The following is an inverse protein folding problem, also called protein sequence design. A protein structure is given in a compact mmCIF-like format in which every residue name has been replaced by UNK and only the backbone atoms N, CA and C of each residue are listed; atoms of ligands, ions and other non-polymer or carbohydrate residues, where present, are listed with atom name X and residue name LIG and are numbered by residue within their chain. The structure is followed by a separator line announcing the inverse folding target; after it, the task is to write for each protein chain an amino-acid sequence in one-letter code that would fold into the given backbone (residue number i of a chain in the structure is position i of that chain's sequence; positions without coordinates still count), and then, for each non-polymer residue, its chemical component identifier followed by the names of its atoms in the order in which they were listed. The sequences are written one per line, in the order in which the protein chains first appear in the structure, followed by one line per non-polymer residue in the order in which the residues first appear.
data_IF_460025375694
#
_entry.id   IF_460025375694
#
_cell.length_a   1.000
_cell.length_b   1.000
_cell.length_c   1.000
_cell.angle_alpha   90.00
_cell.angle_beta   90.00
_cell.angle_gamma   90.00
#
_symmetry.space_group_name_H-M   'P 1'
#
loop_
_entity.id
_entity.type
_entity.pdbx_description
1 polymer ?
#
# COMPACT_ATOMS: atom_id res chain seq x y z
N UNK A 1 -15.70 -9.65 -14.42
CA UNK A 1 -16.47 -8.50 -13.93
C UNK A 1 -15.75 -6.99 -13.28
N UNK A 2 -16.91 -6.24 -14.17
CA UNK A 2 -16.10 -4.91 -14.36
C UNK A 2 -15.80 -4.34 -12.71
N UNK A 3 -13.95 -3.67 -12.86
CA UNK A 3 -13.82 -2.84 -11.77
C UNK A 3 -15.13 -1.96 -11.75
N UNK A 4 -15.72 -2.24 -10.25
CA UNK A 4 -16.33 -0.82 -9.67
C UNK A 4 -15.76 0.33 -9.01
N UNK A 5 -15.62 1.62 -9.19
CA UNK A 5 -14.81 2.61 -8.34
C UNK A 5 -15.26 2.80 -6.97
N UNK A 6 -16.68 2.25 -6.83
CA UNK A 6 -17.64 2.48 -5.27
C UNK A 6 -16.84 1.16 -4.73
N UNK A 7 -16.87 1.37 -2.96
CA UNK A 7 -16.82 0.97 -2.72
C UNK A 7 -18.06 -0.19 -2.15
N UNK A 8 -18.94 0.78 -2.51
CA UNK A 8 -20.51 0.08 -1.89
C UNK A 8 -21.44 0.60 -3.38
N UNK A 9 -22.58 -0.73 -3.13
CA UNK A 9 -23.64 -0.53 -4.70
C UNK A 9 -24.45 0.75 -4.56
N UNK A 10 -24.10 1.33 -3.44
CA UNK A 10 -25.40 2.40 -3.37
C UNK A 10 -24.91 3.59 -2.33
N UNK A 11 -24.42 5.12 -2.77
CA UNK A 11 -23.82 6.19 -2.44
C UNK A 11 -24.22 6.38 -0.93
N UNK A 12 -25.41 6.08 -0.71
CA UNK A 12 -26.18 5.93 0.29
C UNK A 12 -25.42 5.39 1.75
N UNK A 13 -24.83 4.00 1.01
CA UNK A 13 -24.54 3.23 2.29
C UNK A 13 -22.97 3.64 2.53
N UNK A 14 -21.79 4.47 0.99
CA UNK A 14 -20.85 4.95 0.90
C UNK A 14 -20.66 6.03 2.35
N UNK A 15 -22.26 7.43 1.97
CA UNK A 15 -22.06 7.71 2.87
C UNK A 15 -22.36 7.85 4.31
N UNK A 16 -23.20 6.54 4.79
CA UNK A 16 -23.11 5.84 6.33
C UNK A 16 -22.17 5.76 6.57
N UNK A 17 -21.30 4.72 5.94
CA UNK A 17 -19.93 4.26 6.10
C UNK A 17 -18.65 5.05 6.15
N UNK A 18 -18.99 6.32 5.45
CA UNK A 18 -17.78 7.75 5.64
C UNK A 18 -18.12 8.46 7.35
N UNK A 19 -19.21 8.67 7.42
CA UNK A 19 -20.06 9.58 8.96
C UNK A 19 -19.85 8.11 9.61
N UNK A 20 -19.98 6.98 9.83
CA UNK A 20 -19.20 6.11 10.89
C UNK A 20 -18.00 6.24 10.99
N UNK A 21 -17.05 6.39 9.83
CA UNK A 21 -15.70 6.34 10.29
C UNK A 21 -15.45 7.64 11.40
N UNK A 22 -15.88 8.70 10.77
CA UNK A 22 -15.59 10.24 11.48
C UNK A 22 -16.06 9.91 12.59
N UNK A 23 -17.05 9.25 13.11
CA UNK A 23 -17.89 9.30 14.83
C UNK A 23 -16.33 8.02 15.33
N UNK A 24 -16.21 7.31 14.68
CA UNK A 24 -14.83 6.05 15.37
C UNK A 24 -13.40 6.54 15.74
N UNK A 25 -13.33 7.80 14.64
CA UNK A 25 -11.92 8.40 14.32
C UNK A 25 -11.54 8.89 15.72
N UNK A 26 -12.28 9.69 16.48
CA UNK A 26 -11.70 10.20 17.95
C UNK A 26 -11.00 8.73 18.77
N UNK A 27 -12.33 8.58 18.76
CA UNK A 27 -11.51 6.73 20.03
C UNK A 27 -10.27 6.13 19.00
N UNK A 28 -10.41 5.70 17.77
CA UNK A 28 -8.92 5.36 17.11
C UNK A 28 -7.76 6.36 17.15
N UNK A 29 -8.55 7.35 17.16
CA UNK A 29 -7.01 8.64 17.35
C UNK A 29 -6.19 8.04 18.67
N UNK A 30 -7.07 8.58 19.62
CA UNK A 30 -6.71 8.59 20.76
C UNK A 30 -6.10 6.89 21.10
N UNK A 31 -6.47 5.93 20.87
CA UNK A 31 -5.62 5.03 21.16
C UNK A 31 -4.24 4.47 20.91
N UNK A 32 -4.26 5.55 18.89
CA UNK A 32 -3.02 5.52 18.48
C UNK A 32 -1.35 6.53 19.38
N UNK A 33 -2.34 7.23 19.89
CA UNK A 33 -1.79 8.66 20.80
C UNK A 33 -1.04 7.85 21.87
N UNK A 34 -2.24 7.07 22.63
CA UNK A 34 -1.67 5.90 24.03
C UNK A 34 -1.12 5.40 23.38
N UNK A 35 -0.72 4.58 22.52
CA UNK A 35 0.13 3.00 22.33
C UNK A 35 1.33 4.44 21.97
N UNK A 36 1.60 5.24 21.35
CA UNK A 36 2.53 5.86 21.03
C UNK A 36 3.25 6.95 22.22
N UNK A 37 2.56 7.38 23.24
CA UNK A 37 2.61 7.54 24.75
C UNK A 37 3.56 6.25 25.75
N UNK A 38 2.90 5.02 25.57
CA UNK A 38 3.48 3.71 25.90
C UNK A 38 4.79 3.31 25.27
N UNK A 39 4.86 2.95 24.02
CA UNK A 39 5.89 2.24 23.20
C UNK A 39 6.94 3.60 22.59
N UNK A 40 8.18 3.08 22.73
CA UNK A 40 8.81 4.20 22.51
C UNK A 40 10.13 3.54 21.78
N UNK A 41 10.82 4.41 20.64
CA UNK A 41 11.65 3.99 19.32
C UNK A 41 13.05 3.90 19.80
N UNK A 42 14.19 3.14 19.33
CA UNK A 42 15.28 3.50 20.24
C UNK A 42 15.98 4.73 20.19
N UNK A 43 15.52 5.06 19.20
CA UNK A 43 15.88 6.72 19.21
C UNK A 43 15.52 7.65 20.63
N UNK A 44 14.34 7.34 21.04
CA UNK A 44 13.58 7.96 21.73
C UNK A 44 13.98 7.32 22.92
N UNK A 45 14.84 6.36 23.70
CA UNK A 45 15.37 5.61 25.45
C UNK A 45 16.60 6.74 25.31
N UNK A 46 16.89 7.44 24.60
CA UNK A 46 18.08 8.24 25.42
C UNK A 46 17.31 9.57 25.96
N UNK A 47 16.33 9.88 25.56
CA UNK A 47 15.52 11.19 26.43
C UNK A 47 14.44 10.54 27.15
N UNK A 48 15.26 10.40 28.50
CA UNK A 48 15.06 10.24 29.60
C UNK A 48 13.75 11.34 30.11
N UNK A 49 13.40 12.65 30.00
CA UNK A 49 11.93 13.43 30.77
C UNK A 49 11.49 13.59 29.84
N UNK A 50 11.90 13.48 28.80
CA UNK A 50 10.71 13.54 27.37
C UNK A 50 9.63 11.90 27.74
N UNK A 51 10.47 11.05 28.05
CA UNK A 51 9.47 9.49 27.92
C UNK A 51 8.85 9.69 29.25
N UNK A 52 8.96 10.42 30.25
CA UNK A 52 8.62 10.41 31.26
C UNK A 52 7.19 11.04 31.62
N UNK A 53 7.70 12.53 30.90
CA UNK A 53 6.28 13.41 30.49
C UNK A 53 5.54 12.54 29.38
N UNK A 54 5.63 11.78 28.96
CA UNK A 54 5.13 11.27 27.63
C UNK A 54 4.02 10.12 28.86
N UNK A 55 5.02 9.28 29.78
CA UNK A 55 4.23 8.85 30.40
C UNK A 55 3.59 9.06 31.99
N UNK A 56 3.92 10.10 32.39
CA UNK A 56 2.91 10.65 33.39
C UNK A 56 1.62 11.73 33.20
N UNK A 57 1.92 12.10 32.03
CA UNK A 57 1.21 13.38 31.37
C UNK A 57 0.05 12.56 30.67
N UNK A 58 1.13 12.33 29.36
CA UNK A 58 0.57 11.48 27.93
C UNK A 58 -0.77 10.04 28.44
N UNK A 59 -0.07 9.44 28.70
CA UNK A 59 -0.85 8.01 29.01
C UNK A 59 -2.69 8.57 29.91
N UNK A 60 -2.11 9.09 31.11
CA UNK A 60 -3.72 9.63 31.25
C UNK A 60 -4.55 10.86 30.98
N UNK A 61 -3.83 11.49 30.57
CA UNK A 61 -4.46 12.41 28.89
C UNK A 61 -5.24 11.17 27.88
N UNK A 62 -4.35 10.92 27.29
CA UNK A 62 -5.31 10.07 26.20
C UNK A 62 -6.40 8.83 26.45
N UNK A 63 -5.40 8.19 27.98
CA UNK A 63 -6.80 7.11 28.38
C UNK A 63 -7.60 7.97 28.27
N UNK A 64 -8.16 9.00 29.23
CA UNK A 64 -9.06 9.80 29.72
C UNK A 64 -10.18 10.27 28.53
N UNK A 65 -9.21 11.02 27.30
CA UNK A 65 -10.09 11.67 26.22
C UNK A 65 -10.60 10.19 25.26
N UNK A 66 -9.97 9.08 25.34
CA UNK A 66 -10.43 7.64 25.03
C UNK A 66 -11.81 7.06 25.56
N UNK A 67 -11.79 7.42 27.10
CA UNK A 67 -13.12 6.89 27.74
C UNK A 67 -13.69 7.82 27.54
N UNK A 68 -13.81 9.50 27.12
CA UNK A 68 -15.10 10.35 26.92
C UNK A 68 -15.22 10.37 25.61
N UNK A 69 -14.36 10.02 24.76
CA UNK A 69 -14.93 9.49 22.97
C UNK A 69 -15.42 8.14 22.64
N UNK A 70 -15.59 7.27 23.67
CA UNK A 70 -15.75 5.90 23.11
C UNK A 70 -17.29 5.63 23.17
N UNK A 71 -18.28 6.18 23.44
CA UNK A 71 -19.51 6.32 23.07
C UNK A 71 -19.75 6.93 21.98
N UNK A 72 -19.46 7.45 21.23
CA UNK A 72 -19.59 8.20 20.03
C UNK A 72 -18.99 7.35 19.17
N UNK A 73 -17.69 7.03 19.37
CA UNK A 73 -17.40 5.79 19.11
C UNK A 73 -17.90 4.13 18.78
N UNK A 74 -18.48 3.86 19.98
CA UNK A 74 -20.06 3.08 20.11
C UNK A 74 -20.39 3.20 18.87
N UNK A 75 -21.43 4.56 18.96
CA UNK A 75 -22.28 4.35 18.36
C UNK A 75 -21.90 4.36 16.80
N UNK A 76 -20.41 4.99 16.44
CA UNK A 76 -19.96 4.39 15.26
C UNK A 76 -19.33 2.91 14.68
N UNK A 77 -19.23 2.60 15.49
CA UNK A 77 -19.32 0.89 15.70
C UNK A 77 -20.72 0.50 15.09
N UNK A 78 -21.35 0.81 15.85
CA UNK A 78 -22.70 -0.21 15.22
C UNK A 78 -23.33 0.42 14.01
N UNK A 79 -22.97 1.53 13.04
CA UNK A 79 -23.53 1.77 11.68
C UNK A 79 -22.14 0.95 10.78
N UNK A 80 -20.86 0.93 11.37
CA UNK A 80 -19.58 0.84 10.61
C UNK A 80 -19.41 -0.93 10.17
N UNK A 81 -19.77 -1.52 11.10
CA UNK A 81 -19.85 -3.20 10.97
C UNK A 81 -20.38 -4.03 10.08
N UNK A 82 -21.68 -3.49 10.49
CA UNK A 82 -22.61 -4.55 9.26
C UNK A 82 -22.61 -3.95 8.23
N UNK A 83 -21.93 -2.95 7.80
CA UNK A 83 -21.85 -2.05 6.53
C UNK A 83 -20.56 -2.54 5.62
N UNK A 84 -19.52 -3.75 6.45
CA UNK A 84 -18.58 -4.68 5.90
C UNK A 84 -19.06 -5.80 5.46
N UNK A 85 -20.06 -6.69 5.46
CA UNK A 85 -20.79 -7.74 4.83
C UNK A 85 -21.07 -7.43 3.61
N UNK A 86 -21.55 -5.74 3.39
CA UNK A 86 -22.28 -5.09 1.76
C UNK A 86 -20.62 -4.80 0.83
N UNK A 87 -19.50 -4.54 1.81
CA UNK A 87 -18.24 -3.34 1.21
C UNK A 87 -17.83 -4.14 0.32
N UNK A 88 -17.49 -3.87 -0.58
CA UNK A 88 -16.68 -4.83 -2.14
C UNK A 88 -15.41 -4.89 -1.24
N UNK A 89 -14.47 -6.18 -1.30
CA UNK A 89 -12.87 -6.31 -1.73
C UNK A 89 -11.93 -5.63 -1.65
N UNK A 90 -12.19 -4.54 -2.13
CA UNK A 90 -11.16 -3.34 -2.73
C UNK A 90 -12.07 -2.17 -3.33
N UNK A 91 -11.27 -0.88 -3.28
CA UNK A 91 -11.40 -0.01 -3.91
C UNK A 91 -11.02 0.37 -5.18
N UNK A 92 -11.29 1.18 -5.73
CA UNK A 92 -10.80 1.09 -7.50
C UNK A 92 -10.65 2.86 -7.31
N UNK A 93 -9.68 3.48 -8.12
CA UNK A 93 -9.38 4.49 -8.44
C UNK A 93 -9.00 4.54 -10.04
N UNK A 94 -9.58 5.50 -11.16
CA UNK A 94 -9.51 5.24 -12.62
C UNK A 94 -9.47 7.07 -12.32
N UNK A 95 -8.28 7.43 -12.76
CA UNK A 95 -7.64 8.91 -13.00
C UNK A 95 -7.51 9.03 -14.56
N UNK A 96 -7.56 8.06 -15.30
CA UNK A 96 -7.16 8.04 -17.02
C UNK A 96 -8.35 9.31 -17.38
N UNK A 97 -8.14 10.18 -18.04
CA UNK A 97 -9.26 11.60 -18.57
C UNK A 97 -9.39 10.85 -19.85
N UNK A 98 -8.91 10.09 -20.53
CA UNK A 98 -8.81 9.45 -22.18
C UNK A 98 -9.63 7.55 -21.92
N UNK A 99 -10.06 7.27 -22.60
CA UNK A 99 -10.69 6.19 -22.72
C UNK A 99 -10.38 5.55 -24.23
N UNK A 100 -8.39 6.22 -24.33
CA UNK A 100 -7.32 5.61 -25.49
C UNK A 100 -7.25 4.57 -25.09
N UNK A 101 -7.49 3.31 -25.57
CA UNK A 101 -6.87 1.86 -25.77
C UNK A 101 -5.75 1.40 -25.87
N UNK A 102 -4.87 0.86 -24.95
CA UNK A 102 -3.59 0.91 -24.74
C UNK A 102 -2.83 0.71 -25.88
N UNK A 103 -1.76 1.40 -26.48
CA UNK A 103 -1.02 1.15 -27.56
C UNK A 103 -0.96 -0.31 -28.16
N UNK A 104 -0.90 0.08 -29.45
CA UNK A 104 -0.88 -1.17 -30.37
C UNK A 104 0.95 -1.38 -30.45
N UNK A 105 0.93 -2.74 -29.56
CA UNK A 105 2.10 -3.56 -29.71
C UNK A 105 2.44 -4.74 -30.74
N UNK A 106 2.76 -3.80 -31.42
CA UNK A 106 3.70 -4.37 -32.75
C UNK A 106 4.90 -5.83 -32.09
N UNK A 107 4.68 -6.69 -33.02
CA UNK A 107 5.30 -8.10 -32.64
C UNK A 107 6.48 -7.88 -31.59
N UNK A 108 8.11 -6.89 -31.76
CA UNK A 108 8.48 -6.55 -30.89
C UNK A 108 8.14 -7.03 -29.24
N UNK A 109 8.98 -7.28 -28.62
CA UNK A 109 8.95 -7.33 -27.20
C UNK A 109 9.06 -6.50 -26.32
N UNK A 110 7.63 -5.86 -25.97
CA UNK A 110 7.62 -5.16 -24.80
C UNK A 110 8.47 -5.37 -23.51
N UNK A 111 8.70 -4.66 -22.92
CA UNK A 111 9.47 -4.84 -21.34
C UNK A 111 8.57 -4.52 -20.44
N UNK A 112 7.85 -5.05 -19.27
CA UNK A 112 7.04 -4.62 -18.13
C UNK A 112 7.94 -4.19 -17.08
N UNK A 113 7.83 -3.30 -16.38
CA UNK A 113 8.46 -3.20 -14.81
C UNK A 113 7.62 -3.14 -14.17
N UNK A 114 7.81 -3.94 -13.05
CA UNK A 114 7.55 -4.04 -11.68
C UNK A 114 8.17 -3.39 -10.17
N UNK A 115 7.82 -2.64 -9.78
CA UNK A 115 8.33 -2.70 -8.28
C UNK A 115 6.99 -3.37 -7.05
N UNK A 116 7.79 -3.98 -6.28
CA UNK A 116 7.44 -4.58 -5.19
C UNK A 116 8.01 -4.01 -3.81
N UNK A 117 7.08 -3.74 -2.81
CA UNK A 117 8.02 -3.29 -1.35
C UNK A 117 6.90 -3.34 -0.53
N UNK A 118 7.20 -4.10 0.44
CA UNK A 118 6.21 -3.86 2.14
C UNK A 118 6.68 -2.39 2.54
N UNK A 119 6.09 -1.52 2.97
CA UNK A 119 6.64 -0.51 3.28
C UNK A 119 6.30 -0.12 4.91
N UNK A 120 6.10 -0.97 5.73
CA UNK A 120 5.54 -0.82 7.02
C UNK A 120 4.71 0.14 7.42
N UNK A 121 3.66 0.28 6.92
CA UNK A 121 2.34 1.94 6.72
C UNK A 121 1.61 1.15 7.83
N UNK A 122 2.34 1.21 8.98
CA UNK A 122 1.27 0.80 10.57
C UNK A 122 0.54 2.60 11.00
N UNK A 123 -0.66 2.09 11.53
CA UNK A 123 -1.11 3.42 12.94
C UNK A 123 0.14 4.04 13.37
N UNK A 124 1.03 4.88 13.82
CA UNK A 124 1.67 4.86 14.39
C UNK A 124 2.25 5.06 15.98
N UNK A 125 1.17 4.79 16.45
CA UNK A 125 1.32 3.79 18.01
C UNK A 125 1.58 2.01 17.29
N UNK A 126 1.53 1.73 16.73
CA UNK A 126 1.81 0.36 16.43
C UNK A 126 3.05 0.48 15.54
N UNK A 127 3.52 1.05 14.40
CA UNK A 127 4.24 1.12 13.79
C UNK A 127 5.68 1.75 14.95
N UNK A 128 5.53 1.79 15.87
CA UNK A 128 6.84 2.24 16.78
C UNK A 128 7.59 0.52 17.31
N UNK A 129 6.53 -0.39 17.56
CA UNK A 129 6.80 -1.75 17.56
C UNK A 129 8.12 -2.10 16.80
N UNK A 130 7.93 -1.28 14.95
CA UNK A 130 8.53 -1.65 14.30
C UNK A 130 10.04 -0.82 14.44
N UNK A 131 9.71 0.16 15.32
CA UNK A 131 10.91 1.39 15.67
C UNK A 131 10.79 2.31 14.81
N UNK A 132 9.51 2.36 13.74
CA UNK A 132 8.89 3.78 13.04
C UNK A 132 8.29 4.41 13.74
N UNK A 133 8.46 5.71 13.10
CA UNK A 133 7.24 6.88 13.39
C UNK A 133 6.65 7.40 12.19
N UNK A 134 6.28 8.68 12.43
CA UNK A 134 5.26 9.13 11.54
C UNK A 134 5.36 8.97 10.10
N UNK A 135 4.25 7.83 10.16
CA UNK A 135 4.00 6.77 9.56
C UNK A 135 3.15 7.64 7.74
N UNK A 136 2.37 8.87 7.98
CA UNK A 136 1.56 9.91 7.33
C UNK A 136 3.64 10.69 6.56
N UNK A 137 3.92 10.86 7.21
CA UNK A 137 5.39 11.36 6.92
C UNK A 137 6.00 10.37 6.00
N UNK A 138 5.96 9.44 6.19
CA UNK A 138 7.01 8.26 5.41
C UNK A 138 6.23 8.09 4.43
N UNK A 139 4.98 8.04 4.35
CA UNK A 139 4.36 7.83 3.33
C UNK A 139 4.01 8.86 2.41
N UNK A 140 3.92 10.06 2.69
CA UNK A 140 4.51 11.27 1.60
C UNK A 140 5.51 11.27 0.89
N UNK A 141 7.09 10.83 1.81
CA UNK A 141 8.07 11.12 0.96
C UNK A 141 8.44 9.92 -0.13
N UNK A 142 7.81 8.70 0.66
CA UNK A 142 7.99 7.30 -0.18
C UNK A 142 7.30 7.10 -0.98
N UNK A 143 5.78 7.72 -1.61
CA UNK A 143 5.21 8.37 -2.55
C UNK A 143 5.84 9.51 -3.56
N UNK A 144 6.32 10.37 -2.91
CA UNK A 144 7.34 11.78 -3.64
C UNK A 144 8.37 11.26 -4.58
N UNK A 145 9.63 9.66 -3.72
CA UNK A 145 10.47 9.18 -4.63
C UNK A 145 10.06 8.46 -5.61
N UNK A 146 8.72 7.65 -5.56
CA UNK A 146 8.43 6.62 -6.55
C UNK A 146 7.59 7.30 -7.76
N UNK A 147 6.81 8.62 -7.18
CA UNK A 147 6.67 9.70 -8.76
C UNK A 147 7.68 10.40 -9.33
N UNK A 148 8.65 11.03 -8.39
CA UNK A 148 9.91 11.90 -9.28
C UNK A 148 10.27 10.72 -9.70
N UNK A 149 10.72 9.97 -10.23
CA UNK A 149 11.55 8.80 -10.87
C UNK A 149 10.56 8.84 -12.08
N UNK A 150 9.12 8.64 -11.99
CA UNK A 150 8.40 8.29 -12.87
C UNK A 150 8.26 9.62 -13.92
N UNK A 151 8.13 10.41 -13.21
CA UNK A 151 7.55 12.26 -13.91
C UNK A 151 8.63 12.85 -14.52
N UNK A 152 9.88 12.18 -14.63
CA UNK A 152 10.87 12.56 -15.29
C UNK A 152 11.17 12.06 -16.71
N UNK A 153 9.91 10.98 -16.80
CA UNK A 153 10.19 10.17 -18.03
C UNK A 153 8.97 10.90 -18.86
N UNK A 154 9.03 11.96 -19.85
CA UNK A 154 8.03 12.55 -20.65
C UNK A 154 7.75 12.14 -22.11
N UNK A 155 7.35 11.54 -23.19
CA UNK A 155 7.40 10.61 -24.33
C UNK A 155 8.17 11.54 -25.10
N UNK A 156 9.42 11.56 -25.05
CA UNK A 156 10.29 11.90 -26.22
C UNK A 156 11.36 11.19 -26.57
N UNK A 157 10.71 10.07 -27.64
CA UNK A 157 12.16 9.50 -28.23
C UNK A 157 13.35 8.75 -27.94
N UNK A 158 13.42 8.12 -26.35
CA UNK A 158 15.00 8.32 -26.90
C UNK A 158 15.17 6.56 -27.26
N UNK A 159 15.62 7.15 -28.59
CA UNK A 159 16.73 6.46 -29.25
C UNK A 159 18.14 6.33 -27.89
N UNK A 160 18.44 4.57 -27.73
CA UNK A 160 19.61 4.49 -27.02
C UNK A 160 20.73 5.43 -27.32
N UNK A 161 20.70 5.98 -26.43
CA UNK A 161 22.08 6.81 -26.30
C UNK A 161 22.83 6.35 -25.43
N UNK A 162 23.71 5.92 -25.43
CA UNK A 162 24.76 5.98 -24.05
C UNK A 162 25.02 7.07 -23.21
N UNK A 163 25.10 6.86 -22.30
CA UNK A 163 25.57 8.19 -21.35
C UNK A 163 25.76 7.75 -19.82
N UNK A 164 26.51 8.67 -18.82
CA UNK A 164 28.24 8.49 -18.88
C UNK A 164 28.06 7.25 -17.12
N UNK A 165 29.18 6.50 -17.09
CA UNK A 165 29.66 6.07 -15.55
C UNK A 165 29.87 7.29 -15.32
N UNK A 166 29.64 7.98 -13.89
CA UNK A 166 30.45 8.51 -12.44
C UNK A 166 29.10 8.09 -11.74
N UNK A 167 29.64 7.69 -10.99
CA UNK A 167 30.53 7.42 -9.97
C UNK A 167 31.24 5.92 -9.79
N UNK A 168 32.58 5.93 -9.35
CA UNK A 168 33.94 5.14 -8.91
C UNK A 168 33.19 4.68 -7.20
N UNK A 169 32.91 3.48 -7.21
CA UNK A 169 32.97 2.35 -5.67
C UNK A 169 34.16 1.73 -6.08
N UNK A 170 35.16 1.48 -6.98
CA UNK A 170 36.50 0.72 -6.97
C UNK A 170 36.57 0.73 -5.68
N UNK A 171 36.12 0.20 -4.56
CA UNK A 171 37.53 -1.12 -3.42
C UNK A 171 36.02 -1.99 -3.04
N UNK A 172 35.63 -2.04 -2.92
CA UNK A 172 34.49 -3.27 -2.40
C UNK A 172 33.68 -4.46 -3.45
N UNK A 173 34.28 -4.87 -3.98
CA UNK A 173 33.81 -5.93 -4.56
C UNK A 173 34.33 -7.38 -4.99
N UNK A 174 35.44 -7.60 -3.84
CA UNK A 174 36.49 -9.08 -4.10
C UNK A 174 35.00 -9.92 -4.54
N UNK A 175 35.24 -10.42 -5.64
CA UNK A 175 35.26 -11.71 -6.06
C UNK A 175 34.05 -12.86 -5.06
N UNK A 176 33.23 -13.00 -5.16
CA UNK A 176 32.49 -14.75 -5.04
C UNK A 176 32.46 -14.87 -6.70
N UNK A 177 33.67 -15.52 -6.96
CA UNK A 177 33.29 -16.21 -8.54
C UNK A 177 32.33 -17.17 -8.03
N UNK A 178 31.33 -17.70 -8.83
CA UNK A 178 30.43 -19.37 -8.68
C UNK A 178 30.82 -19.46 -10.18
N UNK A 179 31.40 -20.24 -10.28
CA UNK A 179 31.27 -20.95 -11.43
C UNK A 179 30.01 -21.36 -11.72
N UNK A 180 29.49 -20.98 -12.88
CA UNK A 180 28.29 -22.30 -13.35
C UNK A 180 27.54 -21.36 -14.12
N UNK A 181 27.60 -21.41 -15.76
CA UNK A 181 26.43 -21.49 -17.28
C UNK A 181 24.99 -20.99 -16.43
N UNK A 182 24.60 -19.74 -16.16
CA UNK A 182 22.98 -19.74 -16.65
C UNK A 182 22.89 -18.38 -17.21
N UNK A 183 22.12 -17.78 -18.30
CA UNK A 183 21.80 -16.47 -18.43
C UNK A 183 20.78 -16.05 -17.58
N UNK A 184 21.54 -15.54 -16.12
CA UNK A 184 21.56 -14.70 -15.09
C UNK A 184 21.41 -13.43 -15.69
N UNK A 185 20.28 -13.18 -15.73
CA UNK A 185 20.01 -11.18 -15.42
C UNK A 185 21.07 -10.79 -14.61
N UNK A 186 21.47 -9.99 -14.87
CA UNK A 186 22.54 -9.14 -13.90
C UNK A 186 21.50 -8.54 -12.82
N UNK A 187 21.73 -9.33 -11.51
CA UNK A 187 21.26 -8.43 -10.04
C UNK A 187 21.91 -7.31 -9.73
N UNK A 188 21.47 -6.37 -9.94
CA UNK A 188 21.95 -4.76 -9.60
C UNK A 188 21.26 -4.09 -8.55
N UNK A 189 22.86 -3.65 -7.46
CA UNK A 189 21.84 -2.98 -6.44
C UNK A 189 21.84 -1.52 -6.58
N UNK A 190 20.68 -1.15 -7.42
CA UNK A 190 20.49 -0.01 -7.19
C UNK A 190 20.14 1.06 -6.14
N UNK A 191 20.87 2.46 -6.49
CA UNK A 191 20.29 4.14 -5.28
C UNK A 191 18.60 4.35 -5.75
N UNK A 192 18.37 3.91 -7.09
CA UNK A 192 16.84 4.68 -7.76
C UNK A 192 15.94 3.80 -8.15
N UNK A 193 15.06 3.83 -8.01
CA UNK A 193 13.78 3.25 -8.34
C UNK A 193 13.47 3.00 -9.81
N UNK A 194 13.45 2.19 -10.71
CA UNK A 194 13.35 2.46 -12.17
C UNK A 194 12.41 3.52 -12.98
N UNK A 195 12.57 3.93 -13.90
CA UNK A 195 12.14 5.58 -14.34
C UNK A 195 10.79 5.20 -15.02
N UNK A 196 10.83 4.06 -15.70
CA UNK A 196 9.01 3.57 -16.43
C UNK A 196 8.53 2.04 -16.12
N UNK A 197 8.47 1.91 -14.12
CA UNK A 197 7.85 1.24 -13.21
C UNK A 197 6.22 1.87 -14.25
N UNK A 198 6.21 0.21 -14.81
CA UNK A 198 4.42 -0.04 -15.23
C UNK A 198 3.67 -0.73 -13.99
N UNK A 199 4.00 -1.50 -13.06
CA UNK A 199 3.14 -2.21 -11.70
C UNK A 199 3.88 -1.92 -10.72
N UNK A 200 3.22 -0.99 -9.59
CA UNK A 200 3.82 -0.85 -8.62
C UNK A 200 2.75 -1.96 -7.11
N UNK A 201 3.33 -2.97 -6.68
CA UNK A 201 2.81 -3.97 -6.11
C UNK A 201 3.21 -3.67 -4.24
N UNK A 202 2.45 -2.67 -3.75
CA UNK A 202 3.37 -2.61 -2.27
C UNK A 202 2.04 -3.25 -1.14
N UNK A 203 2.66 -3.81 -0.22
CA UNK A 203 2.60 -4.51 0.51
C UNK A 203 2.40 -3.53 2.36
N UNK A 204 2.15 -3.98 3.32
CA UNK A 204 2.04 -3.23 4.53
C UNK A 204 1.47 -1.87 4.91
N UNK A 205 0.61 -1.67 3.51
CA UNK A 205 -0.31 0.21 3.24
C UNK A 205 -1.35 0.14 4.34
N UNK A 206 -1.27 -0.28 5.42
CA UNK A 206 -2.08 -0.52 6.66
C UNK A 206 -2.88 1.10 6.94
N UNK A 207 -1.85 1.87 7.48
CA UNK A 207 -2.54 3.07 7.87
C UNK A 207 -3.73 3.98 6.40
N UNK A 208 -4.84 3.85 6.52
CA UNK A 208 -5.90 4.76 6.00
C UNK A 208 -4.95 6.14 5.82
N UNK A 209 -4.80 6.60 5.99
CA UNK A 209 -4.68 8.04 6.17
C UNK A 209 -3.06 8.20 5.50
N UNK A 210 -2.31 7.59 5.65
CA UNK A 210 -0.86 7.54 4.74
C UNK A 210 -0.80 6.40 3.47
N UNK A 211 -1.92 5.66 3.27
CA UNK A 211 -2.42 5.14 2.18
C UNK A 211 -2.72 5.68 1.22
N UNK A 212 -3.34 6.61 1.71
CA UNK A 212 -4.69 8.03 0.91
C UNK A 212 -3.62 9.38 0.56
N UNK A 213 -2.18 9.11 1.21
CA UNK A 213 -1.09 10.22 1.13
C UNK A 213 -0.20 9.03 -0.07
N UNK A 214 -0.06 8.09 -0.22
CA UNK A 214 0.68 7.28 -1.27
C UNK A 214 -0.20 7.27 -2.36
N UNK A 215 -1.42 7.13 -2.40
CA UNK A 215 -2.81 7.53 -3.62
C UNK A 215 -2.57 8.88 -4.66
N UNK A 216 -2.88 9.75 -3.85
CA UNK A 216 -2.33 10.69 -3.78
C UNK A 216 -1.07 11.33 -4.32
N UNK A 217 0.13 10.51 -4.04
CA UNK A 217 1.50 11.13 -4.92
C UNK A 217 1.45 10.25 -5.97
N UNK A 218 0.87 9.24 -6.14
CA UNK A 218 0.95 8.07 -7.51
C UNK A 218 0.01 8.60 -8.49
N UNK A 219 -0.96 9.00 -7.84
CA UNK A 219 -2.47 9.09 -9.04
C UNK A 219 -1.70 10.24 -10.27
N UNK A 220 -0.76 11.12 -10.37
CA UNK A 220 -0.50 11.40 -11.64
C UNK A 220 0.22 10.52 -12.48
N UNK A 221 1.58 9.59 -12.09
CA UNK A 221 2.24 8.62 -12.95
C UNK A 221 1.24 7.54 -13.06
N UNK A 222 0.19 6.92 -12.43
CA UNK A 222 -0.63 5.89 -12.17
C UNK A 222 -1.97 6.00 -12.27
N UNK A 223 -2.94 6.36 -12.92
CA UNK A 223 -4.26 6.32 -13.47
C UNK A 223 -4.86 5.30 -12.71
N UNK A 224 -4.71 3.51 -12.88
CA UNK A 224 -5.15 3.17 -11.81
C UNK A 224 -4.88 2.48 -10.69
N UNK A 225 -5.44 2.83 -9.82
CA UNK A 225 -5.18 2.04 -8.50
C UNK A 225 -6.23 1.63 -7.86
N UNK A 226 -5.81 0.42 -7.11
CA UNK A 226 -6.63 -0.55 -6.40
C UNK A 226 -5.63 -0.53 -5.05
N UNK A 227 -6.79 -0.14 -3.88
CA UNK A 227 -6.32 0.12 -2.72
C UNK A 227 -7.30 -0.36 -1.70
N UNK A 228 -6.98 -0.38 -0.45
CA UNK A 228 -7.87 -1.13 0.37
C UNK A 228 -8.34 -2.20 0.78
N UNK A 229 -7.99 -3.07 0.41
CA UNK A 229 -7.95 -4.62 -0.47
C UNK A 229 -8.04 -5.23 1.11
N UNK A 230 -9.04 -6.23 0.70
CA UNK A 230 -9.83 -7.11 1.74
C UNK A 230 -10.29 -6.67 3.34
N UNK A 231 -11.06 -7.30 3.95
CA UNK A 231 -11.84 -7.03 4.95
C UNK A 231 -11.25 -6.16 6.14
N UNK A 232 -11.50 -5.31 6.27
CA UNK A 232 -11.59 -4.54 8.01
C UNK A 232 -12.27 -4.32 8.74
N UNK A 233 -13.02 -5.20 9.37
CA UNK A 233 -14.18 -5.34 10.19
C UNK A 233 -14.83 -6.63 10.45
N UNK A 234 -15.75 -6.71 10.54
CA UNK A 234 -16.22 -8.28 10.80
C UNK A 234 -16.31 -9.31 9.81
N UNK A 235 -15.69 -10.18 9.67
CA UNK A 235 -15.17 -11.28 8.55
C UNK A 235 -15.63 -12.80 9.31
N UNK A 236 -16.56 -13.65 8.49
CA UNK A 236 -16.69 -14.91 8.74
C UNK A 236 -17.01 -14.80 10.66
N UNK A 237 -16.10 -16.00 10.99
CA UNK A 237 -16.51 -16.17 12.72
C UNK A 237 -15.79 -15.06 13.28
N UNK A 238 -15.25 -14.01 12.91
CA UNK A 238 -13.97 -13.10 13.52
C UNK A 238 -13.93 -11.62 12.94
N UNK A 239 -13.24 -10.88 13.48
CA UNK A 239 -13.04 -9.46 13.23
C UNK A 239 -11.36 -8.94 12.75
N UNK A 240 -10.97 -8.36 11.72
CA UNK A 240 -10.46 -7.94 10.85
C UNK A 240 -9.97 -6.43 11.43
N UNK A 241 -8.98 -5.99 12.01
CA UNK A 241 -8.61 -5.24 12.77
C UNK A 241 -7.93 -3.87 11.44
N UNK A 242 -7.14 -4.93 10.69
CA UNK A 242 -6.72 -4.29 9.90
C UNK A 242 -6.95 -5.13 8.32
N UNK A 243 -7.41 -4.02 7.19
CA UNK A 243 -6.96 -5.24 5.85
C UNK A 243 -5.85 -5.86 5.21
N UNK A 244 -5.97 -5.67 4.17
CA UNK A 244 -4.71 -7.07 3.59
C UNK A 244 -3.03 -5.96 3.64
N UNK A 245 -3.52 -4.85 3.92
CA UNK A 245 -2.13 -3.60 3.43
C UNK A 245 -1.64 -3.86 2.03
N UNK A 246 -2.24 -4.74 1.20
CA UNK A 246 -2.02 -4.28 0.04
C UNK A 246 -2.90 -3.43 -1.25
N UNK A 247 -1.73 -2.63 -1.72
CA UNK A 247 -2.03 -2.04 -2.83
C UNK A 247 -1.39 -1.89 -4.21
N UNK A 248 -2.14 -1.83 -5.19
CA UNK A 248 -2.19 -1.84 -6.12
C UNK A 248 -1.50 -0.49 -7.30
N UNK A 249 -0.17 -0.15 -7.84
CA UNK A 249 -0.88 1.02 -9.34
C UNK A 249 -0.36 0.41 -10.24
N UNK A 250 -0.84 1.12 -11.40
CA UNK A 250 -0.92 0.87 -12.62
C UNK A 250 -0.81 1.30 -13.82
N UNK A 251 -0.05 1.55 -14.39
CA UNK A 251 -0.37 2.57 -15.93
C UNK A 251 -0.97 1.96 -16.93
N UNK A 252 -1.52 0.42 -16.97
CA UNK A 252 -2.49 -0.08 -17.48
C UNK A 252 -3.73 -0.76 -16.91
N UNK A 253 -4.70 -0.45 -17.76
CA UNK A 253 -6.16 -0.74 -17.27
C UNK A 253 -6.33 -2.14 -16.73
N UNK A 254 -6.43 -2.25 -15.47
CA UNK A 254 -7.34 -3.40 -14.72
C UNK A 254 -8.38 -3.64 -15.68
N UNK A 255 -8.69 -5.11 -16.10
CA UNK A 255 -9.86 -6.12 -16.27
C UNK A 255 -10.46 -6.65 -15.54
N UNK A 256 -9.98 -7.38 -14.55
CA UNK A 256 -10.66 -7.84 -13.53
C UNK A 256 -9.64 -7.86 -12.46
N UNK A 257 -10.17 -7.95 -10.87
CA UNK A 257 -9.28 -8.14 -9.84
C UNK A 257 -10.28 -8.99 -8.74
N UNK A 258 -9.57 -9.73 -8.37
CA UNK A 258 -9.95 -10.25 -7.35
C UNK A 258 -9.47 -10.93 -6.13
N UNK A 259 -9.54 -11.14 -4.84
CA UNK A 259 -8.67 -11.04 -3.54
C UNK A 259 -9.36 -11.97 -2.77
N UNK A 260 -8.30 -13.06 -2.04
CA UNK A 260 -8.61 -14.55 -1.73
C UNK A 260 -7.92 -13.54 -0.15
N UNK A 261 -8.36 -13.67 1.08
CA UNK A 261 -8.27 -14.24 2.30
C UNK A 261 -7.64 -15.35 2.35
N UNK A 262 -6.36 -15.58 3.01
CA UNK A 262 -6.30 -16.54 3.67
C UNK A 262 -7.01 -16.75 4.70
N UNK A 263 -7.01 -18.57 5.25
CA UNK A 263 -7.61 -18.99 6.36
C UNK A 263 -7.14 -18.74 7.12
N UNK A 264 -5.70 -19.12 7.06
CA UNK A 264 -4.86 -19.59 8.76
C UNK A 264 -3.56 -18.26 9.27
N UNK A 265 -4.50 -17.25 9.64
CA UNK A 265 -3.54 -16.35 10.25
C UNK A 265 -3.65 -17.01 11.88
N UNK A 266 -2.41 -16.82 11.82
CA UNK A 266 -2.00 -16.78 13.75
C UNK A 266 -1.36 -15.55 14.10
N UNK A 267 -1.48 -15.58 15.56
CA UNK A 267 -0.95 -14.59 16.25
C UNK A 267 -1.55 -12.99 16.27
N UNK A 268 -0.38 -11.85 16.02
CA UNK A 268 -0.67 -10.53 15.79
C UNK A 268 -1.10 -10.63 14.09
N UNK A 269 -0.54 -11.30 13.31
CA UNK A 269 -1.08 -11.53 11.98
C UNK A 269 -2.66 -11.89 11.81
N UNK A 270 -3.12 -12.06 13.25
CA UNK A 270 -4.41 -12.59 12.62
C UNK A 270 -5.47 -11.20 12.92
N UNK A 271 -4.84 -10.08 13.24
CA UNK A 271 -5.42 -8.74 13.12
C UNK A 271 -5.57 -7.97 11.61
N UNK A 272 -4.87 -8.63 10.96
CA UNK A 272 -4.56 -8.58 9.41
C UNK A 272 -5.58 -9.11 8.76
N UNK A 273 -6.05 -9.21 7.77
CA UNK A 273 -6.56 -9.94 6.23
C UNK A 273 -5.43 -10.18 5.20
N UNK A 274 -4.25 -10.94 5.72
CA UNK A 274 -3.03 -11.72 5.01
C UNK A 274 -4.38 -12.59 4.05
N UNK A 275 -3.41 -12.55 2.28
CA UNK A 275 -4.32 -13.03 1.43
C UNK A 275 -3.00 -12.44 -0.20
N UNK A 276 -4.02 -13.01 -1.03
CA UNK A 276 -3.43 -12.44 -2.17
C UNK A 276 -4.40 -11.69 -3.15
N UNK A 277 -4.10 -10.58 -4.04
CA UNK A 277 -4.60 -9.91 -4.81
C UNK A 277 -4.21 -10.53 -5.95
N UNK A 278 -5.10 -10.72 -7.12
CA UNK A 278 -4.73 -11.21 -8.48
C UNK A 278 -5.81 -10.11 -9.33
N UNK A 279 -4.54 -9.51 -9.86
CA UNK A 279 -5.39 -8.86 -11.21
C UNK A 279 -5.22 -8.61 -12.68
N UNK A 280 -6.54 -9.37 -13.33
CA UNK A 280 -6.14 -9.08 -14.87
C UNK A 280 -6.07 -8.07 -15.74
N UNK A 281 -4.68 -7.36 -15.87
CA UNK A 281 -4.49 -5.90 -16.81
C UNK A 281 -4.57 -6.50 -18.51
N UNK A 282 -5.15 -5.07 -19.19
CA UNK A 282 -5.04 -5.26 -20.49
C UNK A 282 -3.23 -3.95 -21.04
N UNK A 283 -2.75 -5.05 -21.39
CA UNK A 283 -1.24 -3.98 -21.78
C UNK A 283 -1.21 -3.59 -22.80
N UNK A 284 -1.86 -4.47 -23.74
CA UNK A 284 -1.68 -4.18 -25.52
C UNK A 284 -2.89 -4.18 -26.23
N UNK A 285 -2.93 -3.78 -27.38
CA UNK A 285 -3.20 -4.88 -28.69
C UNK A 285 -2.17 -5.47 -29.75
N UNK A 286 -2.65 -6.05 -30.29
CA UNK A 286 -2.09 -7.14 -31.50
C UNK A 286 -2.84 -6.03 -33.09
N UNK A 287 -1.60 -6.39 -34.11
CA UNK A 287 -2.18 -6.05 -34.96
C UNK A 287 -3.58 -5.67 -35.70
N UNK A 288 -3.83 -7.22 -35.52
CA UNK A 288 -5.49 -7.97 -35.66
C UNK A 288 -6.28 -7.52 -34.59
N UNK A 289 -6.37 -6.70 -33.73
CA UNK A 289 -7.30 -5.81 -32.58
C UNK A 289 -7.56 -7.12 -31.38
N UNK A 290 -6.64 -7.78 -31.12
CA UNK A 290 -6.77 -8.90 -30.30
C UNK A 290 -6.46 -7.93 -28.91
N UNK A 291 -6.65 -8.27 -27.56
CA UNK A 291 -6.18 -7.64 -26.58
C UNK A 291 -5.38 -8.57 -26.04
N UNK A 292 -3.66 -7.80 -25.81
CA UNK A 292 -2.65 -8.56 -24.80
C UNK A 292 -2.91 -8.18 -23.51
N UNK A 293 -3.28 -9.39 -22.62
CA UNK A 293 -3.46 -9.16 -20.92
C UNK A 293 -2.62 -9.99 -20.21
N UNK A 294 -1.95 -9.38 -19.40
CA UNK A 294 -1.03 -9.46 -18.24
C UNK A 294 -1.93 -10.14 -16.90
N UNK A 295 -1.45 -10.92 -16.25
CA UNK A 295 -1.95 -11.13 -14.62
C UNK A 295 -0.60 -10.74 -13.39
N UNK A 296 -1.32 -10.49 -12.57
CA UNK A 296 -0.44 -9.61 -11.97
C UNK A 296 -1.01 -10.63 -10.03
N UNK A 297 -0.19 -11.13 -9.42
CA UNK A 297 -0.57 -11.33 -8.47
C UNK A 297 0.75 -10.72 -7.06
N UNK A 298 0.09 -10.08 -6.17
CA UNK A 298 0.21 -9.42 -4.95
C UNK A 298 -0.10 -9.92 -3.69
N UNK A 299 0.78 -10.51 -2.96
CA UNK A 299 0.56 -11.22 -1.52
C UNK A 299 1.33 -10.97 -0.50
N UNK A 300 0.46 -10.88 0.83
CA UNK A 300 0.92 -10.84 1.85
C UNK A 300 0.90 -12.00 2.54
N UNK A 301 1.94 -12.62 2.80
CA UNK A 301 1.88 -13.80 3.02
C UNK A 301 1.96 -13.85 4.98
N UNK A 302 1.85 -14.96 5.86
CA UNK A 302 2.12 -15.08 7.35
C UNK A 302 3.43 -14.93 7.63
N UNK A 303 3.75 -14.26 8.83
CA UNK A 303 5.06 -13.58 9.31
C UNK A 303 5.21 -15.05 10.46
N UNK A 304 6.05 -16.11 10.17
CA UNK A 304 6.10 -17.01 11.09
C UNK A 304 6.88 -16.16 12.44
N UNK A 305 6.33 -16.58 13.30
CA UNK A 305 6.46 -16.17 15.08
C UNK A 305 7.77 -16.52 14.99
N UNK A 306 8.62 -15.90 15.33
CA UNK A 306 10.32 -16.30 15.60
C UNK A 306 10.53 -16.52 17.46
#
# INVERSE_FOLDING_TARGET
MPLSESPFPNPFLGFIFSLSKVLLFPSYWFVDRLLSSVVVTSVERSCCPLRLLRLLVGVPVFLLLFLISLPIGIFGLLFWAPLHHIRRPFCYQNRSQTHTPPEKITESKGSFVFISANLCLLPDGLARFSNLRHTQHRAATIGGLLDAVQSSCSPQTVKCADSPSVVSTNEIITRIETDKEKTELPGEISLVFPKDADFICLQEAFDGRASSSLRRSLAPSFPHIIYDVGPSGPYKCGFRFFNSGLFLASRHPPLAAKFYCYPNARGEDSLAAKGLLCVKVQVGMTQEQERIVGYINCTHLHAPEG
#
